data_IF_831045531156
#
_entry.id   IF_831045531156
#
_cell.length_a   1.000
_cell.length_b   1.000
_cell.length_c   1.000
_cell.angle_alpha   90.00
_cell.angle_beta   90.00
_cell.angle_gamma   90.00
#
_symmetry.space_group_name_H-M   'P 1'
#
loop_
_entity.id
_entity.type
_entity.pdbx_description
1 polymer ?
#
# COMPACT_ATOMS: atom_id res chain seq x y z
N UNK A 1 13.54 -9.22 -19.69
CA UNK A 1 13.00 -7.81 -18.94
C UNK A 1 11.87 -7.61 -18.96
N UNK A 2 10.48 -7.65 -18.50
CA UNK A 2 9.33 -7.19 -19.07
C UNK A 2 9.37 -5.42 -18.49
N UNK A 3 9.63 -5.04 -20.13
CA UNK A 3 9.34 -3.39 -19.55
C UNK A 3 7.99 -3.28 -19.14
N UNK A 4 7.82 -3.06 -18.33
CA UNK A 4 6.18 -2.38 -17.95
C UNK A 4 6.41 -1.38 -18.54
N UNK A 5 4.73 -0.47 -19.46
CA UNK A 5 4.74 0.80 -19.59
C UNK A 5 3.77 1.33 -18.58
N UNK A 6 5.22 2.06 -18.06
CA UNK A 6 4.90 3.11 -17.38
C UNK A 6 4.09 4.30 -17.69
N UNK A 7 4.09 4.95 -18.54
CA UNK A 7 3.09 6.01 -18.96
C UNK A 7 1.99 5.51 -18.81
N UNK A 8 1.26 4.03 -19.24
CA UNK A 8 -0.12 3.58 -18.79
C UNK A 8 -0.23 3.54 -17.48
N UNK A 9 0.17 3.12 -16.80
CA UNK A 9 0.45 2.51 -15.91
C UNK A 9 0.16 3.90 -14.67
N UNK A 10 0.88 5.14 -15.64
CA UNK A 10 0.54 6.62 -14.68
C UNK A 10 -0.83 6.61 -15.22
N UNK A 11 -1.39 7.03 -16.46
CA UNK A 11 -2.29 6.59 -16.74
C UNK A 11 -3.38 6.48 -15.63
N UNK A 12 -3.28 5.23 -15.72
CA UNK A 12 -4.52 4.42 -14.97
C UNK A 12 -4.46 4.60 -13.23
N UNK A 13 -2.95 5.28 -12.65
CA UNK A 13 -3.06 5.74 -11.50
C UNK A 13 -3.49 6.74 -11.04
N UNK A 14 -3.59 7.24 -12.20
CA UNK A 14 -4.27 9.36 -12.06
C UNK A 14 -5.75 9.06 -11.90
N UNK A 15 -6.42 8.15 -12.36
CA UNK A 15 -7.83 7.86 -12.10
C UNK A 15 -8.04 7.60 -10.95
N UNK A 16 -7.37 6.28 -10.27
CA UNK A 16 -6.82 5.93 -9.26
C UNK A 16 -7.23 7.00 -8.04
N UNK A 17 -5.78 7.57 -7.94
CA UNK A 17 -5.88 8.93 -7.22
C UNK A 17 -5.64 10.39 -8.06
N UNK A 18 -6.35 10.64 -7.97
CA UNK A 18 -6.31 12.14 -8.75
C UNK A 18 -5.74 13.24 -7.87
N UNK A 19 -5.38 14.30 -8.29
CA UNK A 19 -5.23 15.28 -7.47
C UNK A 19 -6.40 16.32 -6.85
N UNK A 20 -6.26 16.46 -5.94
CA UNK A 20 -7.21 16.96 -4.88
C UNK A 20 -7.12 17.66 -3.31
N UNK A 21 -7.87 18.35 -3.27
CA UNK A 21 -7.51 18.80 -1.54
C UNK A 21 -6.06 19.26 -1.32
N UNK A 22 -5.54 19.67 -2.14
CA UNK A 22 -3.88 19.85 -1.87
C UNK A 22 -3.14 18.95 -1.98
N UNK A 23 -3.36 17.36 -2.49
CA UNK A 23 -2.62 16.72 -2.72
C UNK A 23 -2.65 15.90 -3.95
N UNK A 24 -0.99 15.81 -4.17
CA UNK A 24 -0.83 15.50 -5.90
C UNK A 24 -1.46 14.38 -6.58
N UNK A 25 -2.19 14.35 -7.80
CA UNK A 25 -1.92 13.48 -8.48
C UNK A 25 -0.78 11.88 -8.35
N UNK A 26 -1.34 11.38 -8.81
CA UNK A 26 -0.40 9.23 -8.91
C UNK A 26 0.46 9.89 -9.91
N UNK A 27 0.73 10.69 -10.63
CA UNK A 27 1.74 10.91 -11.62
C UNK A 27 2.47 12.20 -11.16
N UNK A 28 2.42 13.32 -10.30
CA UNK A 28 2.59 14.15 -9.81
C UNK A 28 3.56 14.06 -8.98
N UNK A 29 3.36 12.62 -8.16
CA UNK A 29 3.82 11.83 -7.00
C UNK A 29 5.07 10.76 -7.20
N UNK A 30 4.77 10.79 -8.48
CA UNK A 30 5.89 9.68 -9.17
C UNK A 30 5.96 8.10 -9.46
N UNK A 31 4.29 8.22 -8.70
CA UNK A 31 4.20 7.04 -8.34
C UNK A 31 4.62 5.64 -9.97
N UNK A 32 4.40 5.72 -10.63
CA UNK A 32 4.79 5.45 -12.06
C UNK A 32 5.84 4.95 -12.71
N UNK A 33 7.02 5.61 -11.48
CA UNK A 33 8.60 6.17 -12.02
C UNK A 33 9.42 5.30 -10.33
N UNK A 34 9.86 6.19 -10.42
CA UNK A 34 10.68 5.97 -8.49
C UNK A 34 9.77 5.17 -7.24
N UNK A 35 8.85 5.82 -7.36
CA UNK A 35 7.38 4.96 -6.33
C UNK A 35 6.97 3.72 -7.03
N UNK A 36 6.94 3.30 -7.98
CA UNK A 36 6.72 1.76 -8.70
C UNK A 36 8.04 0.99 -8.24
N UNK A 37 9.21 1.57 -8.32
CA UNK A 37 10.66 0.84 -7.98
C UNK A 37 10.90 0.32 -6.73
N UNK A 38 10.54 1.40 -5.92
CA UNK A 38 10.10 1.11 -4.28
C UNK A 38 9.23 -0.37 -4.04
N UNK A 39 8.19 0.02 -4.79
CA UNK A 39 7.52 -1.42 -4.67
C UNK A 39 7.49 -2.53 -4.98
N UNK A 40 8.06 -2.60 -6.37
CA UNK A 40 8.76 -3.58 -6.97
C UNK A 40 10.33 -4.36 -6.16
N UNK A 41 10.82 -3.34 -5.37
CA UNK A 41 11.98 -4.00 -4.72
C UNK A 41 11.27 -4.70 -3.32
N UNK A 42 10.21 -4.35 -2.89
CA UNK A 42 9.26 -4.73 -1.50
C UNK A 42 8.78 -6.07 -2.19
N UNK A 43 8.08 -5.94 -3.00
CA UNK A 43 7.28 -6.95 -3.96
C UNK A 43 6.90 -7.09 -5.48
N UNK A 44 8.03 -8.02 -5.52
CA UNK A 44 8.37 -8.32 -6.86
C UNK A 44 7.30 -9.26 -7.39
N UNK A 45 6.66 -10.48 -6.78
CA UNK A 45 5.28 -11.00 -6.89
C UNK A 45 4.41 -10.06 -7.66
N UNK A 46 4.47 -8.37 -7.86
CA UNK A 46 3.35 -8.04 -8.46
C UNK A 46 4.08 -7.56 -9.99
N UNK A 47 5.09 -7.37 -10.59
CA UNK A 47 5.76 -7.46 -11.35
C UNK A 47 4.82 -8.22 -12.68
N UNK A 48 4.69 -9.34 -12.60
CA UNK A 48 4.18 -10.46 -13.62
C UNK A 48 2.78 -10.10 -13.73
N UNK A 49 2.16 -9.72 -12.99
CA UNK A 49 0.33 -9.31 -12.83
C UNK A 49 0.64 -7.83 -13.22
N UNK A 50 1.10 -6.60 -12.95
CA UNK A 50 1.32 -6.00 -13.43
C UNK A 50 1.83 -5.87 -15.15
N UNK A 51 2.77 -6.53 -15.68
CA UNK A 51 2.67 -6.31 -16.96
C UNK A 51 1.35 -7.22 -17.65
N UNK A 52 0.79 -7.76 -17.12
CA UNK A 52 -0.51 -8.51 -17.62
C UNK A 52 -1.33 -7.77 -18.08
N UNK A 53 -1.84 -6.66 -16.69
CA UNK A 53 -2.67 -5.67 -16.42
C UNK A 53 -2.04 -4.77 -17.92
N UNK A 54 -1.02 -4.45 -18.31
CA UNK A 54 -0.52 -3.24 -19.44
C UNK A 54 -0.86 -4.17 -20.01
N UNK A 55 -0.31 -4.94 -20.23
CA UNK A 55 -0.62 -5.48 -21.93
C UNK A 55 -1.94 -5.34 -22.52
N UNK A 56 -3.33 -5.43 -21.45
CA UNK A 56 -4.66 -5.40 -22.15
C UNK A 56 -5.40 -3.94 -21.74
N UNK A 57 -4.50 -3.20 -21.33
CA UNK A 57 -4.94 -1.72 -20.69
C UNK A 57 -4.90 -1.00 -21.68
N UNK A 58 -5.71 -1.32 -23.20
CA UNK A 58 -5.59 -0.39 -24.38
C UNK A 58 -7.18 0.43 -24.07
N UNK A 59 -7.50 1.79 -24.35
CA UNK A 59 -9.11 2.18 -24.25
C UNK A 59 -8.79 3.45 -23.50
N UNK A 60 -9.64 3.94 -22.88
CA UNK A 60 -10.18 4.87 -21.71
C UNK A 60 -9.76 4.35 -20.59
N UNK A 61 -8.65 5.23 -19.44
CA UNK A 61 -7.77 4.29 -18.65
C UNK A 61 -9.24 4.06 -17.60
N UNK A 62 -10.48 5.33 -17.32
CA UNK A 62 -11.58 4.78 -16.30
C UNK A 62 -12.28 3.27 -17.08
N UNK A 63 -12.51 3.20 -18.15
CA UNK A 63 -12.88 2.30 -18.96
C UNK A 63 -12.21 0.61 -18.51
N UNK A 64 -10.74 0.92 -18.98
CA UNK A 64 -10.05 -0.46 -18.62
C UNK A 64 -10.03 -0.33 -16.97
N UNK A 65 -10.21 0.26 -15.86
CA UNK A 65 -10.24 0.01 -14.65
C UNK A 65 -11.66 -0.74 -14.27
N UNK A 66 -12.65 0.13 -14.88
CA UNK A 66 -14.07 -0.57 -15.05
C UNK A 66 -13.75 -2.02 -14.88
N UNK A 67 -13.66 -2.44 -16.17
CA UNK A 67 -12.84 -3.73 -17.00
C UNK A 67 -12.61 -4.76 -16.01
N UNK A 68 -11.18 -4.17 -15.36
CA UNK A 68 -10.65 -5.03 -14.74
C UNK A 68 -10.93 -5.21 -13.67
N UNK A 69 -11.58 -4.91 -12.65
CA UNK A 69 -12.71 -4.83 -11.69
C UNK A 69 -13.49 -5.90 -11.56
N UNK A 70 -14.27 -5.90 -12.91
CA UNK A 70 -15.31 -7.00 -13.32
C UNK A 70 -15.00 -8.24 -13.66
N UNK A 71 -13.19 -8.16 -14.36
CA UNK A 71 -12.94 -9.61 -14.88
C UNK A 71 -12.02 -10.14 -14.34
N UNK A 72 -11.01 -9.36 -13.92
CA UNK A 72 -9.79 -10.02 -13.28
C UNK A 72 -9.75 -9.00 -12.09
N UNK A 73 -9.52 -9.63 -10.65
CA UNK A 73 -9.97 -9.30 -9.72
C UNK A 73 -8.43 -9.48 -8.80
N UNK A 74 -7.55 -10.16 -9.36
CA UNK A 74 -6.12 -10.40 -8.67
C UNK A 74 -5.34 -9.42 -9.30
N UNK A 75 -5.54 -8.59 -10.76
CA UNK A 75 -4.61 -7.74 -11.68
C UNK A 75 -4.99 -6.22 -11.25
N UNK A 76 -6.44 -6.03 -10.95
CA UNK A 76 -6.72 -5.06 -10.46
C UNK A 76 -6.27 -4.78 -8.60
N UNK A 77 -6.80 -5.86 -7.99
CA UNK A 77 -5.58 -5.75 -6.99
C UNK A 77 -4.34 -5.68 -6.87
N UNK A 78 -3.35 -5.59 -7.98
CA UNK A 78 -1.96 -5.75 -7.98
C UNK A 78 -1.86 -4.47 -8.01
N UNK A 79 -2.59 -4.12 -9.80
CA UNK A 79 -2.62 -2.65 -9.38
C UNK A 79 -3.06 -1.66 -8.52
N UNK A 80 -3.84 -1.71 -7.89
CA UNK A 80 -4.04 -0.95 -6.94
C UNK A 80 -3.47 -0.97 -5.08
N UNK A 81 -2.63 -2.15 -5.26
CA UNK A 81 -1.80 -2.22 -4.23
C UNK A 81 -0.49 -1.40 -4.93
N UNK A 82 0.00 -1.96 -5.85
CA UNK A 82 0.91 -0.97 -6.04
C UNK A 82 0.84 0.79 -6.33
N UNK A 83 -0.29 1.18 -7.10
CA UNK A 83 -0.39 2.53 -6.63
C UNK A 83 -0.14 3.29 -5.69
N UNK A 84 -1.45 2.60 -4.54
CA UNK A 84 -1.12 2.81 -3.32
C UNK A 84 0.13 2.69 -2.19
N UNK A 85 0.48 1.90 -2.55
CA UNK A 85 1.89 1.47 -1.46
C UNK A 85 3.38 2.48 -2.15
N UNK A 86 2.65 2.70 -3.82
CA UNK A 86 3.91 3.77 -4.27
C UNK A 86 3.84 5.18 -3.41
N UNK A 87 2.42 5.48 -3.67
CA UNK A 87 1.65 7.04 -3.36
C UNK A 87 1.99 7.27 -2.05
N UNK A 88 1.69 6.77 -0.97
CA UNK A 88 2.14 6.38 0.45
C UNK A 88 3.25 6.37 1.05
N UNK A 89 3.89 5.61 0.13
CA UNK A 89 5.38 5.65 0.59
C UNK A 89 6.20 6.95 0.47
N UNK A 90 5.74 7.53 -1.04
CA UNK A 90 6.68 9.04 -1.08
C UNK A 90 6.76 10.06 0.09
N UNK A 91 8.13 10.91 -0.04
CA UNK A 91 8.26 11.11 1.41
C UNK A 91 7.38 12.50 1.63
N UNK A 92 7.23 13.64 0.49
CA UNK A 92 6.31 14.38 0.33
C UNK A 92 5.23 14.36 0.40
N UNK A 93 3.96 13.17 -0.15
CA UNK A 93 2.84 12.62 0.08
C UNK A 93 2.62 12.77 1.79
N UNK A 94 3.75 11.69 2.13
CA UNK A 94 3.55 11.59 3.45
C UNK A 94 3.59 12.69 4.81
N UNK A 95 4.72 13.94 4.14
CA UNK A 95 4.70 14.99 4.73
C UNK A 95 3.82 16.05 4.49
N UNK A 96 2.95 15.39 3.37
CA UNK A 96 1.48 16.42 3.04
C UNK A 96 -0.11 15.91 4.49
N UNK A 97 0.72 14.70 4.43
CA UNK A 97 -0.81 13.90 5.55
C UNK A 97 -0.09 14.12 6.91
N UNK A 98 0.81 14.35 7.20
CA UNK A 98 1.16 15.06 8.96
C UNK A 98 1.63 13.40 9.24
N UNK A 99 2.22 12.48 8.39
CA UNK A 99 2.78 11.49 8.89
C UNK A 99 4.10 11.01 8.95
N UNK A 100 4.74 11.41 9.92
CA UNK A 100 5.70 11.28 10.25
C UNK A 100 6.61 9.68 10.22
N UNK A 101 5.99 8.44 10.01
CA UNK A 101 6.19 6.75 10.18
C UNK A 101 6.03 6.77 11.54
N UNK A 102 6.40 5.34 11.74
CA UNK A 102 6.23 5.09 13.12
C UNK A 102 7.36 5.54 13.90
N UNK A 103 7.18 6.15 14.58
CA UNK A 103 7.68 6.76 15.83
C UNK A 103 7.78 6.23 17.37
N UNK A 104 9.31 5.87 17.87
CA UNK A 104 8.90 5.60 19.40
C UNK A 104 8.01 6.99 20.25
N UNK A 105 7.22 6.38 21.07
CA UNK A 105 6.60 7.62 21.88
C UNK A 105 6.22 6.92 23.06
N UNK A 106 7.34 7.71 23.86
CA UNK A 106 7.86 7.53 25.30
C UNK A 106 6.78 7.64 26.05
N UNK A 107 6.02 8.41 26.12
CA UNK A 107 4.87 9.11 26.75
C UNK A 107 3.67 8.02 26.67
N UNK A 108 3.68 7.21 25.98
CA UNK A 108 2.64 6.35 25.66
C UNK A 108 2.87 4.87 26.40
N UNK A 109 4.20 4.50 27.02
CA UNK A 109 4.93 3.70 27.26
C UNK A 109 4.56 4.43 28.54
N UNK A 110 4.91 5.22 29.22
CA UNK A 110 5.04 6.02 30.74
C UNK A 110 3.65 6.36 31.19
N UNK A 111 2.08 6.35 30.22
CA UNK A 111 1.05 6.10 30.15
C UNK A 111 1.10 4.93 31.31
N UNK A 112 0.63 5.10 32.73
CA UNK A 112 -0.12 3.80 33.30
C UNK A 112 -0.74 3.51 32.69
N UNK A 113 -0.48 2.29 32.07
CA UNK A 113 -1.24 1.13 31.64
C UNK A 113 -2.93 1.25 32.03
N UNK A 114 -3.97 1.25 31.82
CA UNK A 114 -5.23 1.06 32.92
C UNK A 114 -5.51 -0.71 32.60
N UNK A 115 -4.18 -1.13 33.40
CA UNK A 115 -4.67 -2.69 33.66
C UNK A 115 -5.23 -2.97 34.32
N UNK A 116 -6.08 -3.81 34.04
CA UNK A 116 -7.01 -4.34 34.89
C UNK A 116 -6.21 -5.59 35.47
N UNK A 117 -5.62 -5.55 36.80
CA UNK A 117 -4.66 -5.92 37.58
C UNK A 117 -5.58 -7.84 37.52
N UNK A 118 -6.84 -7.51 38.44
CA UNK A 118 -7.58 -8.81 37.77
C UNK A 118 -7.36 -9.78 36.55
N UNK A 119 -7.57 -9.24 35.52
CA UNK A 119 -7.69 -9.56 34.20
C UNK A 119 -6.22 -10.13 34.30
N UNK A 120 -5.08 -9.73 34.25
CA UNK A 120 -3.70 -9.60 34.31
C UNK A 120 -3.47 -11.30 35.16
N UNK A 121 -4.08 -11.17 36.51
CA UNK A 121 -3.45 -12.10 37.64
C UNK A 121 -4.17 -13.58 36.69
N UNK A 122 -5.70 -13.73 36.31
CA UNK A 122 -5.94 -14.68 35.75
C UNK A 122 -4.78 -15.27 34.61
N UNK A 123 -4.62 -14.04 33.77
CA UNK A 123 -3.88 -14.86 32.72
C UNK A 123 -2.24 -15.00 33.27
N UNK A 124 -1.84 -14.88 34.14
CA UNK A 124 -0.42 -15.52 34.41
C UNK A 124 -0.58 -16.50 35.93
N UNK A 125 -1.79 -16.82 36.25
CA UNK A 125 -2.08 -18.00 36.98
C UNK A 125 -2.61 -19.37 36.38
N UNK A 126 -3.10 -18.38 34.65
CA UNK A 126 -3.05 -20.31 33.42
C UNK A 126 -1.96 -20.88 33.21
N UNK A 127 -0.49 -19.70 33.47
CA UNK A 127 0.58 -20.21 33.14
C UNK A 127 0.88 -20.01 31.60
N UNK A 128 1.92 -20.87 31.13
CA UNK A 128 2.25 -21.04 29.75
C UNK A 128 1.31 -21.92 28.91
N UNK A 129 0.35 -21.53 27.91
CA UNK A 129 -0.50 -22.28 27.17
C UNK A 129 -0.30 -22.38 25.96
N UNK A 130 1.04 -21.78 25.12
CA UNK A 130 1.50 -22.40 23.78
C UNK A 130 1.96 -23.79 24.13
N UNK A 131 2.30 -24.33 22.88
CA UNK A 131 2.72 -25.17 22.44
C UNK A 131 4.43 -24.91 21.89
N UNK A 132 5.20 -25.31 22.31
CA UNK A 132 6.61 -25.73 22.27
C UNK A 132 6.85 -26.32 20.50
N UNK A 133 7.25 -25.26 20.23
CA UNK A 133 7.49 -26.24 18.75
C UNK A 133 9.18 -26.64 19.00
N UNK A 134 9.12 -27.67 18.41
CA UNK A 134 10.40 -28.51 18.26
C UNK A 134 11.23 -28.14 16.93
#
# INVERSE_FOLDING_TARGET
MSTLDRERLGALADVLVPAASGMPSATEAGVHRAGLDRVLAARPDLEPLLARVLADAAGEPGDVLRRLQASDEAGFAALTLAVTGAYYTDPAVRRLIGYPGQQYQPELVTCAPDWDEAALARVVARGAVYRQTR
#
